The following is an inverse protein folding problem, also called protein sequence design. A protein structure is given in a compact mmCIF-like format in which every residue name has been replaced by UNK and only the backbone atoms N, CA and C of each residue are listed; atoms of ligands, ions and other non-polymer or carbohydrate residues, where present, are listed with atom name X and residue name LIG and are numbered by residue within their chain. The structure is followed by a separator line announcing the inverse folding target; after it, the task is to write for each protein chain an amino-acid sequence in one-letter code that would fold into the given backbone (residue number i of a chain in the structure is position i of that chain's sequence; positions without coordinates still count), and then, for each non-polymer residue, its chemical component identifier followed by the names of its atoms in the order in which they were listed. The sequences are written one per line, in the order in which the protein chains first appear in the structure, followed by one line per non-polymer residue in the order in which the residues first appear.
data_IF_902842295236
#
_entry.id   IF_902842295236
#
_cell.length_a   1.000
_cell.length_b   1.000
_cell.length_c   1.000
_cell.angle_alpha   90.00
_cell.angle_beta   90.00
_cell.angle_gamma   90.00
#
_symmetry.space_group_name_H-M   'P 1'
#
loop_
_entity.id
_entity.type
_entity.pdbx_description
1 polymer ?
#
# COMPACT_ATOMS: atom_id res chain seq x y z
N UNK A 1 16.33 -19.16 4.64
CA UNK A 1 16.24 -17.83 3.59
C UNK A 1 16.18 -16.92 4.93
N UNK A 2 16.78 -15.57 4.36
CA UNK A 2 17.49 -14.73 5.06
C UNK A 2 16.73 -13.78 3.78
N UNK A 3 16.65 -12.68 4.54
CA UNK A 3 15.75 -11.68 3.73
C UNK A 3 16.24 -10.23 3.87
N UNK A 4 16.25 -9.36 3.03
CA UNK A 4 16.53 -7.88 3.25
C UNK A 4 15.41 -7.23 3.05
N UNK A 5 14.55 -6.52 4.03
CA UNK A 5 13.25 -5.88 4.02
C UNK A 5 13.83 -4.34 3.86
N UNK A 6 13.22 -3.57 2.32
CA UNK A 6 13.64 -1.94 2.73
C UNK A 6 11.32 -1.60 3.25
N UNK A 7 11.74 -0.35 3.78
CA UNK A 7 10.36 0.10 3.55
C UNK A 7 9.59 -0.23 5.21
N UNK A 8 10.70 -1.08 5.92
CA UNK A 8 9.80 -1.65 7.40
C UNK A 8 9.19 -0.74 8.14
N UNK A 9 9.59 0.33 8.08
CA UNK A 9 8.88 1.49 8.94
C UNK A 9 7.07 2.24 8.27
N UNK A 10 6.54 1.36 6.96
CA UNK A 10 5.83 1.64 6.19
C UNK A 10 4.83 0.68 6.44
N UNK A 11 2.95 1.00 6.24
CA UNK A 11 1.86 0.48 6.00
C UNK A 11 2.38 -1.37 6.25
N UNK A 12 2.66 -1.67 4.81
CA UNK A 12 2.92 -2.92 4.31
C UNK A 12 4.03 -3.47 4.75
N UNK A 13 5.46 -2.67 5.22
CA UNK A 13 7.02 -3.41 5.41
C UNK A 13 6.42 -3.41 6.97
N UNK A 14 5.77 -2.78 8.12
CA UNK A 14 5.49 -3.00 9.31
C UNK A 14 4.61 -4.63 9.66
N UNK A 15 3.63 -4.59 8.64
CA UNK A 15 2.77 -6.00 8.55
C UNK A 15 3.92 -7.38 7.74
N UNK A 16 4.70 -7.03 7.03
CA UNK A 16 5.62 -8.04 6.46
C UNK A 16 6.59 -8.39 7.64
N UNK A 17 6.99 -7.34 8.57
CA UNK A 17 7.66 -7.76 9.90
C UNK A 17 6.99 -8.31 10.65
N UNK A 18 5.83 -7.97 10.72
CA UNK A 18 4.79 -9.29 11.51
C UNK A 18 4.73 -10.74 11.25
N UNK A 19 4.71 -10.60 9.65
CA UNK A 19 3.74 -11.78 9.58
C UNK A 19 5.33 -12.63 9.26
N UNK A 20 6.40 -12.33 9.11
CA UNK A 20 7.77 -12.96 8.87
C UNK A 20 8.45 -13.35 10.77
N UNK A 21 7.91 -12.31 11.59
CA UNK A 21 7.81 -12.85 12.96
C UNK A 21 7.34 -14.64 13.11
N UNK A 22 6.10 -14.17 13.02
CA UNK A 22 5.55 -15.24 13.08
C UNK A 22 5.65 -16.94 12.40
N UNK A 23 6.39 -16.04 11.38
CA UNK A 23 6.68 -17.51 10.26
C UNK A 23 8.16 -17.92 10.98
N UNK A 24 8.34 -16.96 11.41
CA UNK A 24 10.02 -17.73 11.51
C UNK A 24 10.01 -18.07 13.64
N UNK A 25 9.25 -17.65 13.88
CA UNK A 25 9.58 -18.29 15.37
C UNK A 25 8.26 -19.19 15.67
N UNK A 26 7.21 -19.61 15.21
CA UNK A 26 6.40 -20.41 14.99
C UNK A 26 6.89 -21.91 14.10
N UNK A 27 6.09 -21.27 12.62
CA UNK A 27 6.14 -21.70 11.71
C UNK A 27 7.80 -22.45 10.88
N UNK A 28 8.62 -21.85 11.42
CA UNK A 28 9.86 -21.74 10.82
C UNK A 28 10.35 -21.87 9.48
N UNK A 29 9.66 -21.70 8.71
CA UNK A 29 9.58 -21.39 7.11
C UNK A 29 10.51 -20.38 6.79
N UNK A 30 10.90 -19.39 7.58
CA UNK A 30 11.65 -18.34 6.98
C UNK A 30 12.49 -18.09 8.22
N UNK A 31 13.65 -17.76 8.09
CA UNK A 31 15.09 -17.39 9.28
C UNK A 31 14.96 -16.01 9.55
N UNK A 32 16.04 -15.32 8.86
CA UNK A 32 16.26 -14.08 9.39
C UNK A 32 16.29 -13.09 8.55
N UNK A 33 15.81 -11.63 8.88
CA UNK A 33 15.35 -10.87 8.76
C UNK A 33 16.07 -9.62 8.62
N UNK A 34 16.83 -8.89 7.94
CA UNK A 34 17.20 -8.04 7.63
C UNK A 34 16.66 -6.64 7.69
N UNK A 35 16.12 -5.48 7.97
CA UNK A 35 15.33 -4.34 7.96
C UNK A 35 16.41 -2.56 7.63
N UNK A 36 16.27 -2.68 6.48
CA UNK A 36 16.58 -1.15 6.10
C UNK A 36 15.53 -0.36 6.93
N UNK A 37 16.19 0.97 7.84
CA UNK A 37 15.76 1.92 8.79
C UNK A 37 16.43 2.89 8.55
N UNK A 38 16.45 3.96 8.48
CA UNK A 38 16.78 5.61 8.49
C UNK A 38 16.81 6.17 9.82
N UNK A 39 17.64 6.46 10.24
CA UNK A 39 17.84 7.61 11.60
C UNK A 39 17.14 8.50 11.33
N UNK A 40 16.27 9.20 12.04
CA UNK A 40 15.75 10.30 11.93
C UNK A 40 16.17 10.93 13.90
N UNK A 41 14.88 11.40 14.80
CA UNK A 41 14.78 11.64 15.45
C UNK A 41 15.50 10.84 16.74
N UNK A 42 14.54 9.47 16.06
CA UNK A 42 14.72 7.95 16.53
C UNK A 42 15.93 7.68 15.85
N UNK A 43 16.94 6.75 16.31
CA UNK A 43 17.48 5.85 15.39
C UNK A 43 17.09 4.65 14.96
N UNK A 44 17.35 4.23 13.99
CA UNK A 44 17.33 2.80 13.33
C UNK A 44 16.59 2.05 14.26
N UNK A 45 17.13 1.32 15.37
CA UNK A 45 16.89 0.46 15.93
C UNK A 45 15.36 0.92 17.06
N UNK A 46 15.84 2.02 17.71
CA UNK A 46 14.80 2.51 18.28
C UNK A 46 13.07 2.61 17.33
N UNK A 47 13.10 3.05 16.13
CA UNK A 47 12.42 2.85 15.30
C UNK A 47 11.55 1.54 15.20
N UNK A 48 12.50 0.47 15.16
CA UNK A 48 12.09 -0.99 14.58
C UNK A 48 11.55 -0.98 16.53
N UNK A 49 11.88 -0.99 17.33
CA UNK A 49 11.40 -1.13 18.74
C UNK A 49 9.86 -0.75 18.93
N UNK A 50 10.05 0.35 18.33
CA UNK A 50 8.49 0.95 18.39
C UNK A 50 7.80 0.73 17.62
N UNK A 51 7.81 -0.05 16.53
CA UNK A 51 6.88 -0.87 15.41
C UNK A 51 6.41 -2.01 16.65
N UNK A 52 7.65 -2.62 16.99
CA UNK A 52 7.42 -4.16 17.38
C UNK A 52 6.18 -4.05 19.06
N UNK A 53 6.57 -2.79 19.50
CA UNK A 53 5.88 -2.44 20.91
C UNK A 53 4.51 -1.60 20.76
N UNK A 54 4.40 -0.86 19.72
CA UNK A 54 3.25 -0.23 19.31
C UNK A 54 2.11 -1.12 19.77
N UNK A 55 1.05 -0.80 20.68
CA UNK A 55 -0.35 -1.20 21.08
C UNK A 55 -1.36 -1.70 19.96
N UNK A 56 -1.24 -0.75 18.39
CA UNK A 56 -1.94 -1.46 17.29
C UNK A 56 -0.82 -2.70 16.67
N UNK A 57 -0.15 -3.56 17.16
CA UNK A 57 0.36 -4.59 16.50
C UNK A 57 -0.65 -5.85 16.72
N UNK A 58 -0.32 -6.70 15.56
CA UNK A 58 -1.28 -8.02 16.22
C UNK A 58 -1.24 -8.76 16.98
N UNK A 59 -2.39 -8.74 17.36
CA UNK A 59 -2.51 -9.65 18.81
C UNK A 59 -1.76 -11.17 18.70
N UNK A 60 -1.37 -11.76 17.54
CA UNK A 60 -0.45 -13.25 17.53
C UNK A 60 1.05 -12.52 17.83
N UNK A 61 1.40 -11.44 17.92
CA UNK A 61 2.49 -11.25 18.27
C UNK A 61 2.49 -11.00 20.07
N UNK A 62 1.51 -10.97 20.89
CA UNK A 62 1.37 -11.13 22.02
C UNK A 62 1.93 -12.01 22.95
N UNK A 63 2.69 -13.08 22.06
CA UNK A 63 2.98 -14.32 22.21
C UNK A 63 3.91 -14.86 22.55
N UNK A 64 5.36 -13.16 21.84
CA UNK A 64 6.51 -13.33 21.51
C UNK A 64 7.12 -12.44 23.06
N UNK A 65 8.17 -12.44 23.50
CA UNK A 65 8.45 -11.53 24.10
C UNK A 65 9.77 -10.56 22.99
N UNK A 66 10.15 -8.85 23.55
CA UNK A 66 10.59 -8.28 22.68
C UNK A 66 12.03 -8.86 21.45
N UNK A 67 12.53 -9.67 23.12
CA UNK A 67 14.59 -10.42 22.52
C UNK A 67 13.91 -11.52 21.62
N UNK A 68 13.01 -12.35 21.79
CA UNK A 68 12.83 -13.05 20.53
C UNK A 68 12.46 -12.54 19.27
N UNK A 69 11.79 -11.65 19.45
CA UNK A 69 11.10 -11.00 18.14
C UNK A 69 12.87 -10.24 17.51
N UNK A 70 13.83 -9.66 18.50
CA UNK A 70 14.77 -9.19 18.02
C UNK A 70 16.39 -10.13 17.50
N UNK A 71 15.80 -11.08 18.18
CA UNK A 71 16.94 -12.32 17.70
C UNK A 71 16.48 -12.54 16.11
N UNK A 72 15.52 -12.48 15.72
CA UNK A 72 14.85 -12.60 13.84
C UNK A 72 14.61 -12.01 13.54
N UNK A 73 15.58 -10.38 13.90
CA UNK A 73 15.53 -9.18 12.72
C UNK A 73 17.19 -8.33 13.43
N UNK A 74 17.38 -7.68 12.30
CA UNK A 74 18.25 -7.23 11.96
C UNK A 74 18.55 -6.02 11.47
N UNK A 75 18.54 -4.66 12.52
CA UNK A 75 18.15 -3.64 11.35
C UNK A 75 19.23 -2.81 11.14
N UNK A 76 19.56 -2.58 9.66
CA UNK A 76 20.55 -1.85 8.82
C UNK A 76 20.11 -0.73 9.04
N UNK A 77 20.87 0.02 9.84
CA UNK A 77 20.98 1.61 9.72
C UNK A 77 21.73 2.81 8.55
N UNK A 78 20.05 2.53 7.55
CA UNK A 78 20.86 3.55 6.40
C UNK A 78 19.99 4.50 5.03
N UNK A 79 20.14 5.24 4.51
CA UNK A 79 19.01 6.03 3.28
C UNK A 79 19.61 4.95 2.30
N UNK A 80 18.45 4.16 1.93
CA UNK A 80 18.69 4.08 0.81
C UNK A 80 18.74 5.00 -0.90
N UNK A 81 18.70 6.15 -0.59
CA UNK A 81 19.57 6.72 -1.69
C UNK A 81 20.68 6.90 -2.14
N UNK A 82 21.35 6.70 -0.52
CA UNK A 82 22.50 6.47 -0.67
C UNK A 82 23.81 5.53 -0.19
N UNK A 83 22.90 4.06 -0.50
CA UNK A 83 23.36 3.11 0.26
C UNK A 83 24.12 2.41 -0.51
N UNK A 84 25.15 2.32 0.27
CA UNK A 84 26.81 1.43 -0.39
C UNK A 84 26.23 -0.11 -0.80
N UNK A 85 27.04 -0.90 -1.53
CA UNK A 85 27.44 -2.07 -1.70
C UNK A 85 28.31 -2.93 -0.25
N UNK A 86 29.27 -1.92 0.03
CA UNK A 86 29.90 -2.68 1.23
C UNK A 86 29.04 -2.41 2.56
N UNK A 87 27.52 -1.80 2.36
CA UNK A 87 26.85 -1.62 3.50
C UNK A 87 26.02 -2.74 3.46
N UNK A 88 25.59 -3.20 2.47
CA UNK A 88 25.23 -4.89 2.30
C UNK A 88 25.73 -6.05 2.48
N UNK A 89 26.79 -5.97 1.52
CA UNK A 89 28.17 -6.92 1.42
C UNK A 89 28.08 -7.63 3.36
N UNK A 90 27.85 -6.50 4.00
CA UNK A 90 28.23 -7.03 5.61
C UNK A 90 27.25 -7.83 6.15
N UNK A 91 25.98 -7.86 5.41
CA UNK A 91 24.95 -9.40 5.95
C UNK A 91 24.23 -10.23 5.31
N UNK A 92 24.49 -11.20 5.36
CA UNK A 92 24.08 -12.83 4.69
C UNK A 92 22.70 -12.78 4.02
N UNK A 93 22.01 -12.09 3.23
CA UNK A 93 20.93 -12.62 2.23
C UNK A 93 20.68 -12.75 1.23
N UNK A 94 20.04 -13.87 0.83
CA UNK A 94 19.81 -14.27 -0.62
C UNK A 94 18.98 -13.79 -1.39
N UNK A 95 17.69 -13.26 -0.75
CA UNK A 95 16.26 -12.61 -1.06
C UNK A 95 15.60 -10.85 -0.73
N UNK A 96 15.18 -10.34 -1.44
CA UNK A 96 15.21 -8.85 -1.18
C UNK A 96 13.51 -8.38 -1.13
N UNK A 97 13.36 -7.69 -0.63
CA UNK A 97 11.34 -7.82 -0.69
C UNK A 97 11.75 -6.03 -0.08
N UNK A 98 11.65 -5.25 -1.78
CA UNK A 98 11.54 -3.75 -1.88
C UNK A 98 10.41 -3.51 -1.78
N UNK A 99 9.86 -2.74 -0.84
CA UNK A 99 8.61 -2.19 -0.26
C UNK A 99 8.79 -0.79 0.14
N UNK A 100 10.21 -0.19 0.21
CA UNK A 100 10.21 1.73 -0.08
C UNK A 100 9.99 2.63 -0.86
N UNK A 101 9.09 3.30 -0.43
CA UNK A 101 8.51 4.03 -1.54
C UNK A 101 7.89 5.28 -1.28
N UNK A 102 7.50 6.39 -2.26
CA UNK A 102 6.57 7.34 -1.40
C UNK A 102 5.00 6.92 -2.29
N UNK A 103 4.02 7.34 -1.60
CA UNK A 103 2.63 7.04 -2.04
C UNK A 103 1.99 8.27 -2.11
N UNK A 104 2.60 9.80 -2.33
CA UNK A 104 1.86 11.20 -3.01
C UNK A 104 0.96 11.25 -4.41
N UNK A 105 0.34 11.38 -4.52
CA UNK A 105 -0.53 11.48 -5.19
C UNK A 105 -0.75 12.91 -6.13
N UNK A 106 0.25 14.03 -5.34
CA UNK A 106 0.05 15.13 -5.35
C UNK A 106 0.99 15.33 -6.44
N UNK A 107 0.10 16.63 -7.91
CA UNK A 107 0.49 16.68 -9.03
C UNK A 107 1.49 17.66 -8.83
N UNK A 108 1.98 18.61 -8.48
CA UNK A 108 3.09 19.66 -8.26
C UNK A 108 4.14 19.58 -8.62
N UNK A 109 5.25 20.00 -9.51
CA UNK A 109 6.57 19.83 -9.44
C UNK A 109 7.36 19.13 -8.85
N UNK A 110 7.14 19.83 -7.80
CA UNK A 110 8.39 19.03 -6.81
C UNK A 110 8.07 17.72 -6.04
N UNK A 111 6.20 17.75 -6.13
CA UNK A 111 6.04 16.42 -5.77
C UNK A 111 6.23 15.28 -6.77
N UNK A 112 6.74 15.32 -7.89
CA UNK A 112 6.72 14.94 -9.24
C UNK A 112 7.74 14.36 -9.33
N UNK A 113 8.90 15.43 -8.97
CA UNK A 113 10.23 14.98 -8.18
C UNK A 113 10.77 14.52 -7.58
N UNK A 114 9.79 14.38 -6.25
CA UNK A 114 9.98 13.77 -5.06
C UNK A 114 9.46 12.52 -5.13
N UNK A 115 8.64 12.49 -6.00
CA UNK A 115 8.01 10.83 -6.07
C UNK A 115 9.12 9.95 -7.34
N UNK A 116 9.31 10.67 -7.96
CA UNK A 116 10.19 9.81 -9.02
C UNK A 116 11.46 9.40 -8.14
N UNK A 117 12.07 10.56 -7.73
CA UNK A 117 13.04 10.10 -6.79
C UNK A 117 13.05 9.23 -5.39
N UNK A 118 12.31 9.04 -5.23
CA UNK A 118 11.95 8.10 -3.93
C UNK A 118 11.27 6.44 -4.29
N UNK A 119 10.47 6.59 -5.54
CA UNK A 119 10.59 5.39 -6.61
C UNK A 119 11.55 4.52 -7.13
N UNK A 120 11.51 5.57 -8.04
CA UNK A 120 12.54 5.01 -9.73
C UNK A 120 14.13 5.02 -9.10
N UNK A 121 14.26 6.34 -8.91
CA UNK A 121 16.42 6.26 -8.03
C UNK A 121 16.37 5.64 -7.08
N UNK A 122 15.64 5.24 -5.84
CA UNK A 122 16.30 4.95 -4.60
C UNK A 122 15.46 3.13 -4.96
N UNK A 123 15.02 2.77 -6.28
CA UNK A 123 15.08 1.17 -6.52
C UNK A 123 16.24 0.69 -7.55
N UNK A 124 16.61 1.67 -8.01
CA UNK A 124 17.81 1.76 -9.00
C UNK A 124 19.21 1.59 -8.29
N UNK A 125 18.85 2.79 -7.32
CA UNK A 125 20.24 2.25 -7.01
C UNK A 125 20.29 1.45 -5.82
N UNK A 126 19.49 0.87 -5.00
CA UNK A 126 19.36 -0.57 -4.59
C UNK A 126 20.16 -1.75 -5.19
N UNK A 127 19.06 -1.89 -6.77
CA UNK A 127 19.40 -3.21 -7.54
C UNK A 127 20.79 -2.58 -7.81
N UNK A 128 21.36 -1.70 -8.21
CA UNK A 128 23.12 -1.15 -8.37
C UNK A 128 23.80 -1.87 -7.57
N UNK A 129 23.62 -1.35 -5.92
CA UNK A 129 24.59 -2.02 -4.89
C UNK A 129 24.48 -3.40 -4.61
N UNK A 130 23.60 -4.23 -5.03
CA UNK A 130 22.85 -5.51 -4.95
C UNK A 130 24.05 -6.67 -4.58
N UNK A 131 24.38 -7.13 -3.62
CA UNK A 131 25.71 -8.18 -3.05
C UNK A 131 25.16 -9.35 -4.02
N UNK A 132 26.77 -9.95 -4.78
CA UNK A 132 26.47 -11.05 -5.25
C UNK A 132 25.52 -12.49 -5.17
N UNK A 133 25.77 -12.44 -3.91
CA UNK A 133 24.53 -13.47 -3.29
C UNK A 133 23.18 -13.14 -3.65
N UNK A 134 22.86 -12.32 -3.75
CA UNK A 134 21.54 -12.24 -4.26
C UNK A 134 20.74 -12.50 -5.09
N UNK A 135 19.61 -13.90 -5.42
CA UNK A 135 19.68 -14.41 -6.21
C UNK A 135 18.35 -14.03 -6.77
N UNK A 136 17.78 -13.35 -5.65
CA UNK A 136 15.74 -12.94 -5.83
C UNK A 136 15.60 -11.69 -5.54
N UNK A 137 14.90 -10.64 -6.30
CA UNK A 137 14.29 -9.19 -5.92
C UNK A 137 12.36 -9.38 -6.34
N UNK A 138 12.13 -9.09 -5.17
CA UNK A 138 10.33 -9.07 -4.92
C UNK A 138 10.40 -7.49 -4.75
N UNK A 139 9.69 -6.83 -5.86
CA UNK A 139 8.99 -5.47 -6.04
C UNK A 139 7.78 -5.70 -5.62
N UNK A 140 7.52 -4.21 -4.21
CA UNK A 140 5.83 -4.26 -4.19
C UNK A 140 5.66 -3.07 -4.61
N UNK A 141 4.75 -3.12 -5.81
CA UNK A 141 4.37 -2.31 -6.96
C UNK A 141 3.12 -1.69 -6.46
N UNK A 142 2.58 -1.32 -7.23
CA UNK A 142 1.09 -1.10 -6.85
C UNK A 142 0.02 -1.73 -8.40
N UNK A 143 -1.22 -1.99 -7.76
CA UNK A 143 -2.24 -2.37 -8.82
C UNK A 143 -2.83 -1.51 -10.14
N UNK A 144 -2.50 -0.19 -9.74
CA UNK A 144 -2.87 1.49 -10.23
C UNK A 144 -1.51 1.79 -10.93
N UNK A 145 -0.37 0.43 -11.31
CA UNK A 145 0.50 0.84 -12.05
C UNK A 145 0.31 0.32 -14.08
N UNK A 146 -0.44 -0.33 -13.93
CA UNK A 146 -1.59 -0.66 -14.82
C UNK A 146 -1.66 1.24 -16.27
N UNK A 147 -1.59 1.94 -15.25
CA UNK A 147 -2.42 2.94 -15.73
C UNK A 147 -4.06 3.37 -15.82
N UNK A 148 -4.23 4.15 -16.96
CA UNK A 148 -5.62 4.20 -17.52
C UNK A 148 -6.05 3.00 -18.49
N UNK A 149 -6.85 1.65 -17.95
CA UNK A 149 -7.20 0.36 -19.32
C UNK A 149 -8.50 0.28 -19.07
N UNK A 150 -9.21 0.53 -20.54
CA UNK A 150 -10.55 -0.24 -20.82
C UNK A 150 -11.36 -1.45 -20.75
N UNK A 151 -9.99 -2.44 -20.38
CA UNK A 151 -10.39 -3.82 -20.50
C UNK A 151 -10.07 -4.22 -18.89
N UNK A 152 -10.62 -5.71 -17.99
CA UNK A 152 -9.93 -6.09 -17.20
C UNK A 152 -8.31 -6.41 -17.34
N UNK A 153 -7.58 -6.23 -16.85
CA UNK A 153 -5.86 -6.51 -16.51
C UNK A 153 -5.37 -7.93 -15.73
N UNK A 154 -5.16 -8.21 -16.35
CA UNK A 154 -4.29 -9.67 -16.16
C UNK A 154 -3.14 -9.60 -14.96
N UNK A 155 -2.22 -10.30 -14.10
CA UNK A 155 -1.28 -9.95 -13.56
C UNK A 155 0.24 -10.21 -14.59
N UNK A 156 -0.12 -10.04 -15.44
CA UNK A 156 1.01 -9.43 -16.05
C UNK A 156 1.49 -8.36 -17.07
N UNK A 157 1.82 -7.43 -16.79
CA UNK A 157 1.67 -5.93 -17.48
C UNK A 157 2.57 -5.58 -18.70
N UNK A 158 3.15 -6.74 -19.21
CA UNK A 158 3.44 -6.87 -20.90
C UNK A 158 2.71 -6.95 -21.58
N UNK A 159 1.14 -7.54 -21.24
CA UNK A 159 0.08 -7.72 -22.29
C UNK A 159 -0.32 -6.06 -22.67
N UNK A 160 -0.46 -5.08 -21.65
CA UNK A 160 -0.80 -3.81 -21.62
C UNK A 160 0.00 -2.61 -22.43
N UNK A 161 -0.43 -1.76 -23.24
CA UNK A 161 0.07 -0.83 -23.68
C UNK A 161 -0.13 0.33 -22.35
N UNK A 162 0.94 0.92 -21.75
CA UNK A 162 0.73 1.51 -20.63
C UNK A 162 1.48 3.12 -20.90
N UNK A 163 0.37 3.76 -21.34
CA UNK A 163 0.85 5.01 -22.06
C UNK A 163 0.30 6.70 -21.01
N UNK A 164 -1.10 6.30 -20.32
CA UNK A 164 -1.70 6.94 -19.69
C UNK A 164 -1.68 7.01 -18.12
N UNK A 165 -0.97 7.70 -17.08
CA UNK A 165 -1.33 7.85 -15.57
C UNK A 165 -2.42 8.76 -14.93
N UNK A 166 -2.95 8.55 -13.85
CA UNK A 166 -3.52 9.24 -13.35
C UNK A 166 -2.99 10.04 -12.85
N UNK A 167 -1.47 9.67 -11.91
CA UNK A 167 -0.66 10.83 -11.48
C UNK A 167 0.90 10.26 -11.31
N UNK A 168 1.31 11.17 -11.35
CA UNK A 168 3.26 10.75 -10.81
C UNK A 168 3.76 9.59 -10.02
N UNK A 169 2.62 8.97 -9.41
CA UNK A 169 3.11 8.23 -8.39
C UNK A 169 2.78 6.36 -9.45
N UNK A 170 1.77 6.66 -9.84
CA UNK A 170 1.36 5.50 -10.94
C UNK A 170 2.46 5.47 -12.08
N UNK A 171 2.88 6.27 -12.60
CA UNK A 171 4.24 6.72 -13.83
C UNK A 171 5.46 5.82 -12.90
N UNK A 172 6.05 6.12 -11.79
CA UNK A 172 6.96 6.23 -11.32
C UNK A 172 7.18 4.88 -10.83
N UNK A 173 5.90 4.14 -10.29
CA UNK A 173 5.79 2.40 -10.00
C UNK A 173 5.76 1.75 -11.21
N UNK A 174 5.44 2.16 -12.19
CA UNK A 174 5.29 1.49 -13.75
C UNK A 174 6.97 1.20 -14.06
N UNK A 175 7.41 2.55 -13.94
CA UNK A 175 8.76 2.66 -14.51
C UNK A 175 9.71 1.79 -13.88
N UNK A 176 9.67 1.71 -12.63
CA UNK A 176 10.30 1.08 -11.16
C UNK A 176 10.17 -0.37 -11.80
N UNK A 177 8.75 -0.94 -12.42
CA UNK A 177 8.45 -2.24 -12.48
C UNK A 177 9.63 -2.70 -13.61
N UNK A 178 9.56 -1.77 -14.97
CA UNK A 178 10.46 -2.33 -15.77
C UNK A 178 11.83 -2.40 -15.69
N UNK A 179 12.34 -1.17 -15.06
CA UNK A 179 13.97 -1.32 -14.44
C UNK A 179 14.02 -2.61 -13.93
N UNK A 180 12.99 -2.86 -13.28
CA UNK A 180 13.38 -3.85 -12.01
C UNK A 180 13.18 -5.32 -12.55
N UNK A 181 12.44 -5.78 -13.77
CA UNK A 181 12.54 -6.55 -14.33
C UNK A 181 13.98 -6.74 -15.71
N UNK A 182 14.16 -5.44 -16.04
CA UNK A 182 15.35 -5.93 -17.08
C UNK A 182 16.25 -5.55 -16.31
N UNK A 183 16.85 -5.30 -15.44
CA UNK A 183 18.18 -5.10 -14.70
C UNK A 183 18.28 -6.38 -13.43
N UNK A 184 17.23 -7.60 -13.34
CA UNK A 184 17.11 -8.61 -12.63
C UNK A 184 17.47 -9.73 -14.04
N UNK A 185 17.06 -9.49 -15.21
CA UNK A 185 17.27 -10.32 -15.88
C UNK A 185 18.36 -10.20 -16.36
N UNK A 186 18.96 -9.05 -16.62
CA UNK A 186 21.00 -8.66 -17.15
C UNK A 186 21.51 -9.54 -15.96
N UNK A 187 21.38 -9.36 -14.69
CA UNK A 187 21.67 -9.79 -13.45
C UNK A 187 22.22 -11.21 -13.18
N UNK A 188 20.79 -11.98 -13.84
CA UNK A 188 20.11 -13.31 -13.56
C UNK A 188 19.73 -13.62 -12.18
N UNK A 189 19.03 -12.13 -11.70
CA UNK A 189 18.56 -12.63 -10.36
C UNK A 189 16.82 -12.59 -10.65
N UNK A 190 16.22 -13.39 -9.88
CA UNK A 190 14.55 -14.08 -10.42
C UNK A 190 13.97 -12.50 -9.84
N UNK A 191 13.23 -11.81 -10.65
CA UNK A 191 12.35 -10.94 -10.12
C UNK A 191 10.70 -11.37 -9.93
N UNK A 192 10.16 -11.03 -8.94
CA UNK A 192 8.73 -10.83 -8.67
C UNK A 192 8.31 -9.45 -8.45
N UNK A 193 7.08 -9.28 -9.30
CA UNK A 193 5.97 -7.85 -9.09
C UNK A 193 5.00 -8.08 -8.41
N UNK A 194 4.93 -7.66 -7.30
CA UNK A 194 3.29 -7.82 -6.50
C UNK A 194 2.90 -6.43 -6.66
N UNK A 195 1.59 -6.96 -7.22
CA UNK A 195 0.41 -5.06 -6.49
C UNK A 195 -0.03 -5.29 -5.69
N UNK A 196 0.05 -4.30 -4.78
CA UNK A 196 -1.44 -4.01 -3.88
C UNK A 196 -2.40 -3.05 -4.55
N UNK A 197 -3.51 -3.05 -4.15
CA UNK A 197 -4.51 -2.36 -5.03
C UNK A 197 -4.06 -1.36 -3.72
N UNK A 198 -5.45 -0.53 -3.06
CA UNK A 198 -5.68 0.20 -2.21
C UNK A 198 -5.85 -0.35 -0.76
N UNK A 199 -4.55 0.02 0.08
CA UNK A 199 -4.75 -0.33 1.16
C UNK A 199 -5.30 0.42 2.33
N UNK A 200 -6.25 -0.90 3.32
CA UNK A 200 -7.32 -0.07 4.39
C UNK A 200 -6.36 -0.79 5.77
N UNK A 201 -6.82 -0.40 6.45
CA UNK A 201 -6.79 -1.02 7.93
C UNK A 201 -6.96 -2.53 8.07
N UNK A 202 -6.50 -3.12 9.15
CA UNK A 202 -6.69 -4.95 8.91
C UNK A 202 -7.81 -5.30 9.54
N UNK A 203 -8.37 -6.82 8.80
CA UNK A 203 -9.77 -7.07 9.26
C UNK A 203 -9.45 -8.34 9.50
N UNK A 204 -8.10 -8.87 9.19
CA UNK A 204 -8.16 -10.78 9.46
C UNK A 204 -7.23 -10.69 10.91
N UNK A 205 -6.67 -9.85 11.13
CA UNK A 205 -5.96 -10.20 12.44
C UNK A 205 -6.67 -8.94 13.51
N UNK A 206 -6.51 -9.29 14.76
CA UNK A 206 -7.02 -8.57 15.74
C UNK A 206 -5.22 -7.83 16.05
N UNK A 207 -5.80 -6.42 16.59
CA UNK A 207 -6.63 -5.20 16.57
C UNK A 207 -7.39 -5.26 15.27
N UNK A 208 -8.79 -5.44 14.95
CA UNK A 208 -9.03 -4.79 13.96
C UNK A 208 -9.14 -3.48 13.60
N UNK A 209 -9.03 -2.74 12.61
CA UNK A 209 -8.99 -1.77 11.68
C UNK A 209 -7.82 -0.90 11.91
N UNK A 210 -6.63 -0.97 12.63
CA UNK A 210 -5.60 -0.53 12.67
C UNK A 210 -4.85 -0.70 11.67
N UNK A 211 -4.05 0.67 11.57
CA UNK A 211 -3.34 0.79 10.37
C UNK A 211 -2.15 2.06 10.58
N UNK A 212 -0.92 2.58 10.14
CA UNK A 212 -0.12 3.23 10.95
C UNK A 212 -0.67 4.58 10.47
N UNK A 213 -0.93 4.55 9.39
CA UNK A 213 -1.30 5.54 8.57
C UNK A 213 -2.79 5.79 7.97
N UNK A 214 -3.51 6.74 8.05
CA UNK A 214 -5.19 6.68 7.64
C UNK A 214 -4.76 7.94 6.16
N UNK A 215 -4.84 7.40 5.06
CA UNK A 215 -4.56 7.65 3.74
C UNK A 215 -5.80 7.84 2.75
N UNK A 216 -5.54 7.77 1.58
CA UNK A 216 -6.48 7.62 0.37
C UNK A 216 -7.54 8.05 0.88
N UNK A 217 -9.03 6.84 0.61
CA UNK A 217 -10.53 6.72 0.61
C UNK A 217 -10.69 7.28 2.64
N UNK A 218 -9.84 7.59 3.53
CA UNK A 218 -9.58 8.22 4.96
C UNK A 218 -9.92 9.60 4.70
N UNK A 219 -8.91 10.21 3.69
CA UNK A 219 -9.30 11.19 3.51
C UNK A 219 -10.79 12.05 3.29
N UNK A 220 -11.94 11.37 2.95
CA UNK A 220 -13.09 11.91 3.07
C UNK A 220 -13.22 12.33 4.32
N UNK A 221 -12.59 10.95 5.37
CA UNK A 221 -13.09 11.61 6.76
C UNK A 221 -12.41 12.94 6.95
N UNK A 222 -11.41 12.99 7.20
CA UNK A 222 -10.34 13.81 7.08
C UNK A 222 -11.14 15.26 6.70
N UNK A 223 -10.96 15.45 5.75
CA UNK A 223 -11.59 16.20 5.23
C UNK A 223 -13.45 16.85 5.46
N UNK A 224 -13.94 16.03 5.97
CA UNK A 224 -15.33 15.75 6.18
C UNK A 224 -15.26 16.35 7.85
N UNK A 225 -14.29 15.77 8.93
CA UNK A 225 -14.17 16.26 9.84
C UNK A 225 -14.18 17.80 10.60
N UNK A 226 -13.38 18.29 9.04
CA UNK A 226 -12.39 19.43 9.10
C UNK A 226 -13.49 20.38 8.42
N UNK A 227 -14.64 20.42 7.52
CA UNK A 227 -15.11 20.94 6.58
C UNK A 227 -16.61 20.68 6.78
N UNK A 228 -17.11 19.54 7.16
CA UNK A 228 -18.90 19.39 7.30
C UNK A 228 -19.49 20.27 7.63
N UNK A 229 -19.40 21.10 8.74
CA UNK A 229 -20.30 22.57 9.21
C UNK A 229 -20.64 23.46 8.22
N UNK A 230 -19.68 23.56 7.13
CA UNK A 230 -19.15 24.77 5.95
C UNK A 230 -20.58 24.38 5.02
N UNK A 231 -20.82 22.83 5.23
CA UNK A 231 -22.40 22.46 3.93
C UNK A 231 -23.49 23.41 4.46
N UNK A 232 -23.33 24.47 3.61
CA UNK A 232 -24.81 24.41 3.97
C UNK A 232 -25.69 24.83 2.90
N UNK A 233 -25.10 24.51 1.52
CA UNK A 233 -26.11 24.13 0.49
C UNK A 233 -25.80 22.42 -0.30
N UNK A 234 -26.33 22.03 -0.97
CA UNK A 234 -26.45 21.07 -2.10
C UNK A 234 -25.06 20.51 -2.30
N UNK A 235 -24.21 19.77 -1.85
CA UNK A 235 -22.88 19.27 -2.54
C UNK A 235 -23.36 18.65 -3.74
N UNK A 236 -22.59 19.28 -4.73
CA UNK A 236 -22.82 18.21 -6.12
C UNK A 236 -21.35 17.39 -6.01
N UNK A 237 -21.07 15.95 -6.28
CA UNK A 237 -19.84 15.75 -6.06
C UNK A 237 -20.23 14.63 -7.72
N UNK A 238 -19.27 15.23 -8.97
CA UNK A 238 -19.02 14.74 -9.86
C UNK A 238 -17.85 12.83 -9.84
N UNK A 239 -19.28 12.21 -10.07
CA UNK A 239 -18.97 10.77 -9.73
C UNK A 239 -19.04 9.50 -10.96
N UNK A 240 -18.40 8.82 -11.00
CA UNK A 240 -18.98 7.74 -11.87
C UNK A 240 -20.13 6.98 -10.84
N UNK A 241 -21.32 6.43 -11.05
CA UNK A 241 -21.69 5.53 -10.03
C UNK A 241 -21.41 4.39 -9.71
N UNK A 242 -21.06 3.76 -11.08
CA UNK A 242 -20.97 2.57 -11.67
C UNK A 242 -19.53 2.15 -11.43
N UNK A 243 -18.55 2.97 -11.26
CA UNK A 243 -17.21 2.49 -10.99
C UNK A 243 -17.31 2.67 -9.22
N UNK A 244 -15.85 2.37 -9.07
CA UNK A 244 -15.81 1.62 -7.47
C UNK A 244 -14.35 1.97 -7.00
N UNK A 245 -13.72 1.26 -5.80
CA UNK A 245 -12.42 1.32 -5.49
C UNK A 245 -12.29 -0.17 -4.90
N UNK A 246 -11.01 -0.43 -5.68
CA UNK A 246 -10.87 -2.08 -5.17
C UNK A 246 -9.58 -1.76 -3.65
N UNK A 247 -10.47 -1.71 -2.83
CA UNK A 247 -9.83 -1.86 -1.09
C UNK A 247 -9.71 -3.44 -0.64
N UNK A 248 -8.30 -3.26 -0.11
CA UNK A 248 -7.89 -4.97 0.70
C UNK A 248 -7.01 -4.45 1.84
N UNK A 249 -7.27 -5.03 2.37
CA UNK A 249 -6.72 -5.19 3.67
C UNK A 249 -5.24 -5.47 4.20
N UNK A 250 -4.80 -4.57 4.71
CA UNK A 250 -3.37 -4.88 4.94
C UNK A 250 -2.36 -6.10 5.18
N UNK A 251 -3.64 -6.68 6.44
CA UNK A 251 -2.76 -7.65 6.73
C UNK A 251 -2.93 -8.86 5.84
N UNK A 252 -3.94 -8.91 4.88
CA UNK A 252 -4.11 -9.89 3.89
C UNK A 252 -2.47 -9.78 2.86
N UNK A 253 -3.09 -8.59 2.61
CA UNK A 253 -1.30 -7.94 1.75
C UNK A 253 -0.27 -8.52 2.39
N UNK A 254 0.05 -8.09 3.41
CA UNK A 254 1.44 -9.10 4.07
C UNK A 254 1.32 -10.23 4.19
N UNK A 255 0.09 -11.10 4.49
CA UNK A 255 0.15 -13.03 4.04
C UNK A 255 0.30 -13.22 2.55
N UNK A 256 -0.28 -12.39 1.57
CA UNK A 256 -0.12 -12.79 0.11
C UNK A 256 1.56 -12.12 -0.07
N UNK A 257 1.81 -11.50 0.20
CA UNK A 257 3.56 -11.26 0.23
C UNK A 257 4.07 -12.35 0.09
N UNK A 258 4.00 -12.93 1.79
CA UNK A 258 4.85 -14.20 2.16
C UNK A 258 4.61 -15.28 1.46
N UNK A 259 3.09 -15.30 0.98
CA UNK A 259 2.63 -16.81 -0.08
C UNK A 259 4.00 -16.36 -1.05
N UNK A 260 4.05 -15.38 -2.05
CA UNK A 260 4.72 -15.31 -3.19
C UNK A 260 6.02 -15.52 -2.26
N UNK A 261 6.56 -15.10 -1.61
CA UNK A 261 7.60 -15.19 -0.80
C UNK A 261 8.88 -16.37 -0.30
N UNK A 262 7.29 -17.52 -0.47
CA UNK A 262 7.52 -19.08 -0.13
C UNK A 262 7.24 -19.67 -1.53
N UNK A 263 6.94 -18.64 -2.22
CA UNK A 263 6.72 -19.49 -3.96
C UNK A 263 7.19 -19.01 -4.80
N UNK A 264 8.28 -19.21 -5.12
CA UNK A 264 9.24 -18.13 -6.02
C UNK A 264 8.48 -18.43 -7.57
N UNK A 265 7.72 -19.35 -8.29
CA UNK A 265 7.05 -19.69 -9.22
C UNK A 265 6.24 -18.31 -9.80
N UNK A 266 5.21 -17.52 -8.57
CA UNK A 266 4.67 -16.48 -8.78
C UNK A 266 5.92 -15.56 -9.36
N UNK A 267 5.42 -15.01 -10.57
CA UNK A 267 6.34 -14.20 -11.19
C UNK A 267 5.67 -12.60 -10.90
N UNK A 268 4.41 -12.81 -11.17
CA UNK A 268 3.84 -11.39 -10.48
C UNK A 268 2.30 -11.92 -9.93
N UNK A 269 1.59 -10.88 -9.90
CA UNK A 269 0.69 -11.21 -8.81
C UNK A 269 -0.04 -9.73 -8.30
N UNK A 270 -1.44 -9.50 -8.84
CA UNK A 270 -2.36 -8.25 -8.49
C UNK A 270 -2.87 -8.85 -7.15
N UNK A 271 -2.49 -7.96 -6.02
CA UNK A 271 -3.09 -8.35 -4.52
C UNK A 271 -4.45 -7.37 -4.49
N UNK A 272 -5.43 -8.25 -4.96
CA UNK A 272 -6.60 -7.07 -5.13
C UNK A 272 -7.54 -7.71 -4.95
N UNK A 273 -8.96 -6.79 -3.74
CA UNK A 273 -10.08 -7.58 -3.77
C UNK A 273 -10.81 -8.29 -5.10
N UNK A 274 -10.99 -8.82 -4.85
CA UNK A 274 -12.11 -9.84 -5.72
C UNK A 274 -13.58 -9.12 -6.16
N UNK A 275 -13.64 -8.38 -5.36
CA UNK A 275 -14.90 -7.11 -5.44
C UNK A 275 -14.73 -5.81 -5.12
N UNK A 276 -15.11 -5.12 -6.20
CA UNK A 276 -14.71 -3.67 -5.68
C UNK A 276 -15.85 -3.03 -5.08
N UNK A 277 -15.92 -1.59 -4.20
CA UNK A 277 -16.77 -0.93 -3.27
C UNK A 277 -16.95 -0.11 -3.97
N UNK A 278 -18.78 -0.23 -4.88
CA UNK A 278 -19.04 0.93 -5.92
C UNK A 278 -19.02 2.38 -4.97
N UNK A 279 -18.55 3.41 -5.69
CA UNK A 279 -19.03 4.61 -4.85
C UNK A 279 -20.65 5.15 -4.71
N UNK A 280 -21.03 4.91 -5.59
CA UNK A 280 -22.73 5.08 -5.02
C UNK A 280 -23.38 4.36 -3.67
N UNK A 281 -22.39 3.33 -3.17
CA UNK A 281 -22.37 2.40 -2.07
C UNK A 281 -21.99 3.26 -0.48
N UNK A 282 -20.67 3.88 -0.89
CA UNK A 282 -20.00 4.57 0.45
C UNK A 282 -19.91 5.93 0.12
N UNK A 283 -20.02 6.65 -0.64
CA UNK A 283 -19.65 8.00 -0.55
C UNK A 283 -20.92 8.46 0.03
N UNK A 284 -22.55 8.35 -0.16
CA UNK A 284 -23.69 8.62 0.45
C UNK A 284 -23.42 8.30 2.19
N UNK A 285 -23.15 7.11 2.46
CA UNK A 285 -22.87 6.95 4.17
C UNK A 285 -21.84 7.69 4.48
N UNK A 286 -20.73 7.86 3.96
CA UNK A 286 -19.61 8.56 4.37
C UNK A 286 -20.04 10.06 5.01
N UNK A 287 -21.38 10.67 3.79
CA UNK A 287 -21.41 12.18 4.43
C UNK A 287 -22.07 12.23 5.09
N UNK A 288 -23.46 11.74 4.92
CA UNK A 288 -24.25 11.33 6.51
C UNK A 288 -23.82 11.07 7.57
N UNK A 289 -23.16 10.19 7.47
CA UNK A 289 -22.29 9.80 9.33
C UNK A 289 -21.26 11.51 10.00
N UNK A 290 -21.11 12.75 8.75
CA UNK A 290 -20.87 13.81 8.85
C UNK A 290 -21.95 14.88 9.02
N UNK A 291 -23.18 14.34 9.11
CA UNK A 291 -24.42 15.25 8.45
C UNK A 291 -24.14 16.28 7.45
N UNK A 292 -23.82 15.66 6.52
CA UNK A 292 -23.84 15.99 5.21
C UNK A 292 -24.98 15.30 4.20
N UNK A 293 -26.26 16.00 4.70
CA UNK A 293 -27.09 15.40 4.21
C UNK A 293 -28.04 15.52 2.77
N UNK A 294 -27.14 16.85 2.34
CA UNK A 294 -27.98 17.64 1.02
C UNK A 294 -26.85 17.08 0.63
N UNK A 295 -26.70 16.33 -0.84
CA UNK A 295 -26.14 16.32 -1.84
C UNK A 295 -26.40 15.55 -2.84
N UNK A 296 -25.65 15.59 -3.96
CA UNK A 296 -26.32 15.03 -5.92
C UNK A 296 -24.72 14.28 -6.36
N UNK A 297 -25.05 13.67 -6.89
CA UNK A 297 -24.01 12.63 -7.80
C UNK A 297 -24.38 13.26 -9.12
N UNK A 298 -23.26 13.71 -10.03
CA UNK A 298 -23.38 14.66 -11.03
C UNK A 298 -22.38 13.72 -11.97
N UNK A 299 -22.45 13.55 -13.13
CA UNK A 299 -21.68 13.22 -13.80
C UNK A 299 -21.03 13.85 -14.89
N UNK A 300 -20.95 15.52 -14.47
CA UNK A 300 -19.88 16.23 -14.92
C UNK A 300 -19.55 17.35 -14.26
N UNK A 301 -18.11 18.05 -13.38
CA UNK A 301 -18.01 18.43 -12.90
C UNK A 301 -18.70 20.27 -13.04
N UNK A 302 -18.93 20.17 -11.84
CA UNK A 302 -19.95 21.61 -11.59
C UNK A 302 -18.99 22.87 -12.01
N UNK A 303 -19.51 23.59 -12.60
CA UNK A 303 -19.00 25.38 -12.81
C UNK A 303 -19.12 25.87 -11.96
N UNK A 304 -20.17 26.34 -11.60
CA UNK A 304 -20.60 27.53 -10.33
C UNK A 304 -20.48 26.36 -8.79
N UNK A 305 -19.54 26.38 -8.20
CA UNK A 305 -19.17 26.01 -7.14
C UNK A 305 -19.78 26.72 -6.29
N UNK A 306 -20.49 25.97 -5.08
CA UNK A 306 -20.58 26.72 -3.85
C UNK A 306 -19.21 26.78 -2.73
N UNK A 307 -19.67 27.53 -2.02
CA UNK A 307 -18.11 27.45 -1.05
C UNK A 307 -17.62 26.36 -0.75
N UNK A 308 -18.62 25.26 0.07
CA UNK A 308 -18.15 23.95 0.44
C UNK A 308 -17.39 23.29 -0.88
N UNK A 309 -18.06 22.99 -1.84
CA UNK A 309 -17.88 22.39 -2.99
C UNK A 309 -16.36 23.22 -3.72
N UNK A 310 -16.46 24.25 -3.56
CA UNK A 310 -14.55 25.26 -3.60
C UNK A 310 -13.69 24.16 -2.79
N UNK A 311 -14.07 24.07 -1.57
CA UNK A 311 -13.04 23.85 -0.54
C UNK A 311 -12.84 21.76 -0.39
N UNK A 312 -13.82 21.50 -1.63
CA UNK A 312 -13.85 19.87 -1.79
C UNK A 312 -12.88 19.96 -3.12
N UNK A 313 -13.02 20.79 -4.20
CA UNK A 313 -12.64 20.45 -5.46
C UNK A 313 -11.11 21.01 -5.06
N UNK A 314 -10.98 21.98 -4.59
CA UNK A 314 -9.58 22.55 -4.48
C UNK A 314 -8.74 22.10 -3.46
N UNK A 315 -8.76 20.63 -2.63
CA UNK A 315 -7.95 19.87 -1.87
C UNK A 315 -8.35 18.32 -2.21
N UNK A 316 -9.31 17.55 -1.43
CA UNK A 316 -9.27 15.64 -2.19
C UNK A 316 -10.27 15.85 -3.15
N UNK A 317 -10.98 16.86 -3.43
CA UNK A 317 -11.57 16.36 -5.00
C UNK A 317 -10.63 16.33 -6.22
N UNK A 318 -9.82 17.62 -5.82
CA UNK A 318 -8.88 17.54 -7.21
C UNK A 318 -7.65 15.70 -7.12
N UNK A 319 -7.63 15.66 -5.86
CA UNK A 319 -6.38 14.08 -5.54
C UNK A 319 -7.40 13.19 -6.21
N UNK A 320 -8.78 12.94 -6.06
CA UNK A 320 -9.53 11.84 -6.31
C UNK A 320 -10.12 11.50 -7.86
N UNK A 321 -10.36 13.04 -8.45
CA UNK A 321 -11.25 12.95 -9.50
C UNK A 321 -11.37 12.20 -10.71
N UNK A 322 -9.68 11.68 -10.91
CA UNK A 322 -9.41 10.96 -11.93
C UNK A 322 -9.47 8.92 -11.10
N UNK A 323 -9.97 9.43 -9.65
CA UNK A 323 -10.38 7.88 -9.72
C UNK A 323 -11.60 7.56 -9.42
N UNK A 324 -12.33 9.00 -8.96
CA UNK A 324 -13.89 8.49 -8.76
C UNK A 324 -15.13 9.02 -9.68
N UNK A 325 -14.49 9.78 -10.84
CA UNK A 325 -15.13 10.66 -12.17
C UNK A 325 -15.13 9.35 -12.86
N UNK A 326 -14.37 8.75 -13.11
CA UNK A 326 -14.06 7.65 -14.30
C UNK A 326 -14.19 6.02 -13.92
N UNK A 327 -14.13 5.40 -15.09
CA UNK A 327 -14.33 3.77 -14.49
C UNK A 327 -12.67 3.72 -14.03
N UNK A 328 -13.17 2.84 -13.27
CA UNK A 328 -11.81 2.31 -12.33
C UNK A 328 -11.34 1.02 -12.52
N UNK A 329 -10.08 0.58 -12.67
CA UNK A 329 -9.70 -0.72 -13.30
C UNK A 329 -10.08 -2.03 -12.82
N UNK A 330 -10.92 -2.99 -13.64
CA UNK A 330 -11.25 -4.14 -13.31
C UNK A 330 -10.08 -5.03 -13.47
N UNK A 331 -10.11 -6.40 -12.29
CA UNK A 331 -8.95 -6.88 -12.48
C UNK A 331 -9.08 -7.97 -13.03
N UNK A 332 -8.44 -8.77 -13.66
CA UNK A 332 -8.37 -10.63 -13.12
C UNK A 332 -8.34 -11.15 -11.43
N UNK A 333 -9.02 -12.07 -10.96
CA UNK A 333 -9.04 -12.28 -9.54
C UNK A 333 -8.67 -14.00 -9.57
N UNK A 334 -8.33 -14.48 -10.33
CA UNK A 334 -8.07 -15.79 -10.22
C UNK A 334 -7.11 -16.29 -9.59
N UNK A 335 -5.95 -15.99 -9.29
CA UNK A 335 -4.90 -16.33 -8.25
C UNK A 335 -5.19 -15.95 -7.36
N UNK A 336 -5.30 -14.46 -6.88
CA UNK A 336 -5.64 -14.04 -5.81
C UNK A 336 -6.72 -14.78 -5.17
N UNK A 337 -7.63 -15.18 -5.73
CA UNK A 337 -9.44 -15.90 -5.09
C UNK A 337 -8.89 -17.39 -4.98
N UNK A 338 -7.31 -18.00 -5.22
CA UNK A 338 -7.05 -19.34 -4.65
C UNK A 338 -6.32 -19.22 -3.48
N UNK A 339 -5.74 -17.93 -3.36
CA UNK A 339 -4.98 -17.83 -2.50
C UNK A 339 -6.06 -17.62 -1.03
N UNK A 340 -7.17 -16.42 -1.05
CA UNK A 340 -7.88 -16.60 -0.17
C UNK A 340 -8.65 -17.81 0.18
N UNK A 341 -8.88 -18.65 -0.76
CA UNK A 341 -9.15 -19.61 -0.15
C UNK A 341 -8.42 -20.90 0.63
N UNK A 342 -7.10 -20.88 0.17
CA UNK A 342 -5.90 -21.63 0.50
C UNK A 342 -5.84 -20.70 2.24
N UNK A 343 -6.27 -19.64 2.09
CA UNK A 343 -6.08 -19.27 4.04
C UNK A 343 -7.35 -19.07 4.88
N UNK A 344 -8.27 -19.73 4.11
CA UNK A 344 -10.01 -20.36 4.54
C UNK A 344 -10.76 -19.11 4.84
N UNK A 345 -10.13 -17.84 4.05
CA UNK A 345 -10.33 -16.36 4.48
C UNK A 345 -11.86 -16.19 3.74
N UNK A 346 -12.66 -15.25 4.18
CA UNK A 346 -14.05 -14.46 3.15
C UNK A 346 -14.01 -14.00 1.96
N UNK A 347 -14.25 -14.69 0.74
CA UNK A 347 -13.83 -14.12 -0.78
C UNK A 347 -13.81 -12.78 -0.74
N UNK A 348 -14.70 -11.66 -0.02
CA UNK A 348 -14.79 -10.44 -0.16
C UNK A 348 -13.53 -9.73 0.63
N UNK A 349 -12.99 -10.36 1.63
CA UNK A 349 -12.00 -10.69 2.59
C UNK A 349 -12.81 -9.22 3.89
N UNK A 350 -14.35 -8.91 3.74
CA UNK A 350 -15.18 -8.49 4.76
C UNK A 350 -14.83 -6.91 4.73
N UNK A 351 -14.45 -6.39 3.74
CA UNK A 351 -14.40 -4.67 3.32
C UNK A 351 -15.59 -3.89 2.98
N UNK A 352 -16.25 -4.72 2.50
CA UNK A 352 -17.90 -4.05 2.28
C UNK A 352 -18.44 -3.77 3.67
N UNK A 353 -18.42 -5.04 4.31
CA UNK A 353 -18.98 -4.94 5.56
C UNK A 353 -18.32 -3.98 6.78
N UNK A 354 -17.54 -4.13 6.53
CA UNK A 354 -16.30 -2.69 6.94
C UNK A 354 -16.32 -1.83 6.94
N UNK A 355 -16.25 -1.73 5.32
CA UNK A 355 -16.04 0.54 5.20
C UNK A 355 -16.32 0.73 6.32
N UNK A 356 -17.42 0.82 6.96
CA UNK A 356 -17.96 1.92 7.62
C UNK A 356 -17.27 2.19 8.85
N UNK A 357 -17.05 0.79 9.49
CA UNK A 357 -16.20 0.65 10.59
C UNK A 357 -14.42 1.41 10.26
N UNK A 358 -14.33 0.65 9.34
CA UNK A 358 -12.79 1.61 8.50
C UNK A 358 -12.58 3.17 9.17
N UNK A 359 -13.80 3.52 8.37
CA UNK A 359 -13.75 5.43 8.56
C UNK A 359 -14.15 5.81 10.11
N UNK A 360 -15.28 4.93 10.73
CA UNK A 360 -15.60 5.52 12.34
C UNK A 360 -14.06 5.03 13.13
N UNK A 361 -13.54 4.15 12.57
CA UNK A 361 -12.10 3.75 14.15
C UNK A 361 -11.59 4.94 13.48
N UNK A 362 -11.01 5.26 11.87
CA UNK A 362 -10.08 6.58 12.08
C UNK A 362 -10.17 7.92 12.53
N UNK A 363 -11.72 8.28 12.75
CA UNK A 363 -12.16 9.37 13.59
C UNK A 363 -11.92 9.27 15.12
N UNK A 364 -12.11 7.85 15.62
CA UNK A 364 -11.74 8.05 16.83
C UNK A 364 -10.51 7.96 17.27
N UNK A 365 -9.48 7.54 16.34
CA UNK A 365 -7.96 7.60 16.29
C UNK A 365 -7.03 9.14 16.28
N UNK A 366 -8.35 10.19 15.39
CA UNK A 366 -8.58 11.12 15.19
C UNK A 366 -7.47 11.45 14.67
N UNK A 367 -7.41 10.21 13.31
CA UNK A 367 -6.22 10.28 12.52
C UNK A 367 -4.97 10.32 12.67
N UNK A 368 -4.84 10.06 14.08
CA UNK A 368 -3.47 10.13 14.15
C UNK A 368 -2.51 8.84 13.60
N UNK A 369 -0.84 9.35 12.97
CA UNK A 369 -0.45 8.45 13.11
C UNK A 369 -0.01 7.04 13.94
N UNK A 370 0.40 6.03 13.85
CA UNK A 370 0.75 5.16 15.06
C UNK A 370 2.59 4.86 14.47
N UNK A 371 3.56 4.81 15.79
CA UNK A 371 4.45 4.61 15.71
C UNK A 371 5.66 5.37 14.56
#
# INVERSE_FOLDING_TARGET
MNCLLTGGGGIVGSHIIFEWLHKSIVDKTVQHLFVVIRDNEKSAQQRLIAILQDASRPAFLNEFTLDACLEKITVISSDLSTIKKETLDAYDFDTVIHCAGSTSLLHTIDSKEKVHTQNYLVTKQLLEQLPKQVTRFIYISTAYSFGIQDEKVSDTIEDYAVTDFRNPYEQSKYESELYVKETCKSKKIRSQILRPSIICGRLIDAPFYETPKFDVFYSWAIFLDKYANKSKEKFRIWIDKESGLNIIPVDFVSKAILHAFLNPTIKELNIVNPEQILHKNYVGDVLESFNVNSYEYVAERPKNLNAFEQLYYKSIGNLFEKYISVPDLQFESGLISKLISSLELKTTLGVHENFMNLINFSVEKKFRKSY
#
